data_IF_732628619095
#
_entry.id   IF_732628619095
#
_cell.length_a   1.000
_cell.length_b   1.000
_cell.length_c   1.000
_cell.angle_alpha   90.00
_cell.angle_beta   90.00
_cell.angle_gamma   90.00
#
_symmetry.space_group_name_H-M   'P 1'
#
loop_
_entity.id
_entity.type
_entity.pdbx_description
1 polymer ?
#
# COMPACT_ATOMS: atom_id res chain seq x y z
N UNK A 1 -1.29 -9.40 17.07
CA UNK A 1 -0.89 -7.87 17.70
C UNK A 1 0.35 -7.51 16.99
N UNK A 2 0.21 -6.83 15.96
CA UNK A 2 1.02 -5.80 15.41
C UNK A 2 1.86 -4.91 16.55
N UNK A 3 3.30 -5.67 16.77
CA UNK A 3 4.17 -5.05 18.16
C UNK A 3 4.35 -3.29 16.95
N UNK A 4 4.55 -2.80 18.15
CA UNK A 4 5.13 -1.36 18.02
C UNK A 4 6.67 -1.83 17.13
N UNK A 5 7.33 -2.69 17.36
CA UNK A 5 8.57 -3.07 16.33
C UNK A 5 8.14 -3.52 15.23
N UNK A 6 6.89 -3.52 14.66
CA UNK A 6 6.63 -4.01 12.97
C UNK A 6 5.98 -3.03 12.91
N UNK A 7 5.50 -1.89 13.17
CA UNK A 7 5.70 -0.45 12.20
C UNK A 7 6.83 0.46 12.52
N UNK A 8 7.89 0.03 13.21
CA UNK A 8 9.38 0.66 12.97
C UNK A 8 10.46 0.28 12.20
N UNK A 9 9.66 -1.27 12.03
CA UNK A 9 10.28 -1.96 10.58
C UNK A 9 10.39 -1.81 9.43
N UNK A 10 8.54 -1.71 9.46
CA UNK A 10 8.13 -0.75 7.95
C UNK A 10 8.19 0.43 7.73
N UNK A 11 8.46 1.49 8.70
CA UNK A 11 8.83 2.83 8.31
C UNK A 11 10.48 2.65 8.38
N UNK A 12 11.25 1.65 9.26
CA UNK A 12 13.13 1.78 8.91
C UNK A 12 12.90 0.98 6.99
N UNK A 13 12.75 0.21 6.98
CA UNK A 13 12.61 -0.72 5.79
C UNK A 13 12.62 0.69 4.44
N UNK A 14 11.60 1.61 4.88
CA UNK A 14 11.08 2.60 3.91
C UNK A 14 12.17 3.59 4.19
N UNK A 15 13.00 3.85 5.34
CA UNK A 15 13.96 4.91 5.36
C UNK A 15 15.35 4.24 5.78
N UNK A 16 15.99 4.11 4.90
CA UNK A 16 17.65 4.34 5.48
C UNK A 16 18.01 2.56 5.60
N UNK A 17 19.27 2.03 4.50
CA UNK A 17 19.35 2.29 3.12
C UNK A 17 20.12 1.28 2.20
N UNK A 18 19.35 0.34 1.54
CA UNK A 18 20.33 -0.15 0.70
C UNK A 18 21.58 0.16 -0.26
N UNK A 19 22.16 0.72 0.42
CA UNK A 19 23.42 1.19 -0.12
C UNK A 19 24.08 -0.06 -0.37
N UNK A 20 24.12 -1.54 0.19
CA UNK A 20 24.84 -2.77 0.25
C UNK A 20 24.18 -3.42 -0.57
N UNK A 21 25.14 -4.22 -1.08
CA UNK A 21 24.23 -5.37 -2.38
C UNK A 21 23.38 -5.31 -3.43
N UNK A 22 24.05 -4.56 -4.95
CA UNK A 22 24.24 -5.10 -5.68
C UNK A 22 25.17 -3.62 -6.77
N UNK A 23 26.20 -4.33 -7.47
CA UNK A 23 26.55 -3.12 -8.30
C UNK A 23 26.64 -3.82 -9.97
N UNK A 24 25.60 -3.43 -10.45
CA UNK A 24 25.26 -3.30 -11.59
C UNK A 24 24.25 -2.21 -12.37
N UNK A 25 25.17 -1.83 -13.06
CA UNK A 25 24.41 -0.34 -14.02
C UNK A 25 24.77 0.58 -13.67
N UNK A 26 25.42 1.08 -13.25
CA UNK A 26 26.19 2.57 -13.34
C UNK A 26 26.65 3.17 -15.22
N UNK A 27 25.12 4.05 -15.34
CA UNK A 27 25.50 4.95 -16.53
C UNK A 27 25.09 5.94 -16.08
N UNK A 28 26.07 6.97 -16.50
CA UNK A 28 26.44 8.62 -16.07
C UNK A 28 25.14 9.61 -15.81
N UNK A 29 24.73 10.07 -15.27
CA UNK A 29 24.40 11.68 -15.70
C UNK A 29 24.12 12.39 -14.08
N UNK A 30 24.26 13.52 -13.79
CA UNK A 30 23.95 14.36 -12.95
C UNK A 30 23.70 14.24 -11.33
N UNK A 31 24.41 14.61 -10.87
CA UNK A 31 24.15 14.58 -9.00
C UNK A 31 22.81 15.30 -8.08
N UNK A 32 21.76 16.55 -8.57
CA UNK A 32 21.02 17.02 -8.28
C UNK A 32 19.71 16.62 -8.52
N UNK A 33 19.54 16.05 -9.59
CA UNK A 33 18.11 15.16 -9.73
C UNK A 33 17.88 14.53 -9.88
N UNK A 34 18.99 12.89 -9.30
CA UNK A 34 18.79 11.67 -9.42
C UNK A 34 17.80 11.32 -8.46
N UNK A 35 17.95 12.10 -6.81
CA UNK A 35 17.16 11.74 -5.52
C UNK A 35 15.90 11.77 -5.62
N UNK A 36 15.15 12.61 -6.16
CA UNK A 36 14.08 12.80 -6.54
C UNK A 36 13.05 11.89 -7.40
N UNK A 37 14.40 10.79 -8.67
CA UNK A 37 13.45 10.06 -9.58
C UNK A 37 13.56 8.92 -8.71
N UNK A 38 15.13 8.52 -8.19
CA UNK A 38 14.69 7.18 -6.99
C UNK A 38 14.03 6.95 -6.04
N UNK A 39 13.81 8.13 -5.41
CA UNK A 39 12.33 8.19 -4.72
C UNK A 39 11.23 7.76 -5.02
N UNK A 40 10.70 7.96 -6.44
CA UNK A 40 10.11 7.71 -7.20
C UNK A 40 9.63 6.50 -7.57
N UNK A 41 11.03 5.94 -7.70
CA UNK A 41 11.03 4.62 -8.42
C UNK A 41 10.73 3.42 -7.31
N UNK A 42 11.48 3.31 -6.23
CA UNK A 42 10.98 2.63 -4.85
C UNK A 42 9.71 2.46 -4.37
N UNK A 43 8.84 4.19 -4.07
CA UNK A 43 7.79 3.85 -3.43
C UNK A 43 6.47 3.28 -4.63
N UNK A 44 7.10 3.83 -5.63
CA UNK A 44 5.94 3.11 -6.70
C UNK A 44 5.46 1.93 -7.25
N UNK A 45 6.87 1.38 -7.04
CA UNK A 45 7.01 -0.42 -7.02
C UNK A 45 5.93 -1.08 -6.13
N UNK A 46 6.31 -0.46 -4.65
CA UNK A 46 5.22 -1.21 -3.55
C UNK A 46 3.54 -0.33 -3.82
N UNK A 47 3.78 0.71 -4.22
CA UNK A 47 2.48 1.36 -4.48
C UNK A 47 1.23 0.52 -5.18
N UNK A 48 2.46 0.59 -6.54
CA UNK A 48 1.47 -0.28 -7.61
C UNK A 48 1.40 -1.79 -7.32
N UNK A 49 2.21 -2.51 -6.75
CA UNK A 49 2.43 -4.07 -5.92
C UNK A 49 1.46 -3.99 -5.41
N UNK A 50 0.88 -3.21 -4.48
CA UNK A 50 -0.06 -2.94 -3.19
C UNK A 50 -1.26 -2.88 -3.97
N UNK A 51 -1.73 -2.16 -5.06
CA UNK A 51 -3.13 -1.85 -5.91
C UNK A 51 -3.16 -2.75 -6.43
N UNK A 52 -2.23 -4.02 -7.73
CA UNK A 52 -2.45 -5.29 -7.41
C UNK A 52 -3.22 -6.09 -6.75
N UNK A 53 -2.08 -6.19 -5.85
CA UNK A 53 -2.74 -7.13 -3.86
C UNK A 53 -3.97 -7.00 -4.05
N UNK A 54 -4.57 -5.65 -4.12
CA UNK A 54 -5.90 -5.31 -3.60
C UNK A 54 -7.04 -5.40 -4.69
N UNK A 55 -7.04 -5.28 -5.57
CA UNK A 55 -7.38 -5.41 -6.98
C UNK A 55 -8.26 -7.17 -7.47
N UNK A 56 -6.46 -7.80 -6.77
CA UNK A 56 -6.76 -9.46 -7.43
C UNK A 56 -7.45 -9.82 -6.38
N UNK A 57 -7.68 -9.13 -4.76
CA UNK A 57 -7.95 -10.10 -3.79
C UNK A 57 -9.45 -9.30 -3.55
N UNK A 58 -9.71 -8.56 -4.34
CA UNK A 58 -11.31 -8.02 -4.34
C UNK A 58 -11.71 -8.93 -5.58
N UNK A 59 -11.34 -9.05 -6.84
CA UNK A 59 -11.65 -9.86 -7.81
C UNK A 59 -11.77 -11.79 -7.10
N UNK A 60 -11.18 -11.94 -6.58
CA UNK A 60 -10.80 -13.28 -6.26
C UNK A 60 -12.06 -13.57 -4.96
N UNK A 61 -12.82 -12.42 -4.26
CA UNK A 61 -13.53 -12.71 -3.52
C UNK A 61 -14.45 -12.55 -4.49
N UNK A 62 -14.95 -11.52 -4.72
CA UNK A 62 -16.09 -11.40 -5.60
C UNK A 62 -16.66 -12.95 -6.55
N UNK A 63 -15.57 -13.46 -7.21
CA UNK A 63 -15.94 -14.24 -8.03
C UNK A 63 -16.16 -15.20 -7.12
N UNK A 64 -15.61 -16.00 -5.79
CA UNK A 64 -16.03 -17.14 -4.92
C UNK A 64 -17.00 -16.75 -4.04
N UNK A 65 -17.45 -15.10 -3.94
CA UNK A 65 -19.43 -15.16 -3.94
C UNK A 65 -20.25 -15.17 -4.93
N UNK A 66 -19.96 -15.05 -6.07
CA UNK A 66 -20.87 -15.32 -7.60
C UNK A 66 -19.78 -15.60 -8.72
N UNK A 67 -19.81 -16.85 -8.48
CA UNK A 67 -19.20 -17.21 -10.17
C UNK A 67 -19.33 -16.92 -11.54
N UNK A 68 -20.62 -16.42 -11.25
CA UNK A 68 -21.15 -15.92 -12.65
C UNK A 68 -21.33 -14.65 -12.81
N UNK A 69 -20.90 -13.47 -12.06
CA UNK A 69 -20.57 -12.09 -12.24
C UNK A 69 -19.84 -11.73 -13.45
N UNK A 70 -20.20 -10.63 -13.74
CA UNK A 70 -20.25 -9.97 -15.09
C UNK A 70 -18.81 -9.60 -14.98
N UNK A 71 -18.34 -9.52 -16.20
CA UNK A 71 -16.66 -8.93 -16.55
C UNK A 71 -16.99 -7.75 -15.72
N UNK A 72 -18.12 -6.89 -16.63
CA UNK A 72 -18.48 -5.68 -16.56
C UNK A 72 -18.81 -5.64 -14.86
N UNK A 73 -19.50 -5.95 -13.89
CA UNK A 73 -20.10 -5.67 -12.56
C UNK A 73 -18.84 -5.89 -11.88
N UNK A 74 -18.02 -7.17 -12.25
CA UNK A 74 -16.27 -7.12 -11.58
C UNK A 74 -15.76 -5.80 -11.75
N UNK A 75 -15.26 -5.32 -12.93
CA UNK A 75 -14.43 -4.27 -13.26
C UNK A 75 -14.70 -2.74 -12.45
N UNK A 76 -16.26 -2.87 -12.14
CA UNK A 76 -16.96 -1.40 -11.66
C UNK A 76 -16.77 -1.53 -9.98
N UNK A 77 -17.20 -3.28 -9.40
CA UNK A 77 -16.40 -3.40 -8.27
C UNK A 77 -15.10 -2.85 -7.99
N UNK A 78 -14.19 -3.39 -8.69
CA UNK A 78 -12.43 -3.01 -8.44
C UNK A 78 -12.27 -1.76 -8.74
N UNK A 79 -12.85 -0.76 -9.77
CA UNK A 79 -13.09 0.49 -10.01
C UNK A 79 -13.55 1.33 -8.61
N UNK A 80 -14.58 1.14 -7.89
CA UNK A 80 -14.91 1.63 -6.99
C UNK A 80 -14.26 1.31 -5.55
N UNK A 81 -13.98 0.37 -5.41
CA UNK A 81 -12.77 -0.24 -4.65
C UNK A 81 -11.83 0.59 -4.51
N UNK A 82 -10.84 0.98 -5.81
CA UNK A 82 -9.62 1.26 -6.32
C UNK A 82 -10.30 2.65 -6.39
N UNK A 83 -11.05 3.34 -6.03
CA UNK A 83 -10.82 4.67 -6.44
C UNK A 83 -10.49 5.75 -4.89
N UNK A 84 -9.78 6.38 -5.51
CA UNK A 84 -8.91 7.09 -4.95
C UNK A 84 -9.42 8.16 -3.79
N UNK A 85 -10.85 8.96 -4.28
CA UNK A 85 -11.58 9.73 -3.15
C UNK A 85 -12.35 8.97 -2.35
N UNK A 86 -13.11 8.39 -3.10
CA UNK A 86 -14.43 7.43 -2.62
C UNK A 86 -13.97 6.23 -1.59
N UNK A 87 -13.02 5.83 -2.08
CA UNK A 87 -12.97 4.70 -0.94
C UNK A 87 -11.06 4.48 -0.43
N UNK A 88 -10.15 4.28 -1.14
CA UNK A 88 -9.18 4.04 -0.84
C UNK A 88 -8.32 5.23 0.45
N UNK A 89 -8.35 6.20 -0.05
CA UNK A 89 -8.11 7.39 1.09
C UNK A 89 -8.76 7.03 2.18
N UNK A 90 -10.02 7.28 1.85
CA UNK A 90 -11.06 6.58 3.47
C UNK A 90 -10.45 5.67 4.06
N UNK A 91 -10.34 4.45 3.37
CA UNK A 91 -9.61 3.18 4.28
C UNK A 91 -8.38 3.65 4.93
N UNK A 92 -7.55 4.54 4.04
CA UNK A 92 -6.11 4.99 4.82
C UNK A 92 -6.44 5.74 5.86
N UNK A 93 -7.49 6.80 5.63
CA UNK A 93 -7.41 7.52 6.80
C UNK A 93 -8.13 6.71 7.74
N UNK A 94 -9.00 6.16 7.95
CA UNK A 94 -9.01 5.35 9.21
C UNK A 94 -8.27 4.59 9.63
N UNK A 95 -7.21 4.13 9.12
CA UNK A 95 -5.76 3.77 9.52
C UNK A 95 -5.33 4.85 9.82
N UNK A 96 -5.35 6.00 10.44
CA UNK A 96 -4.36 6.70 10.79
C UNK A 96 -3.50 7.13 10.01
N UNK A 97 -2.98 6.61 8.76
CA UNK A 97 -1.59 6.76 7.63
C UNK A 97 -1.76 8.44 7.27
N UNK A 98 -2.63 9.52 7.66
CA UNK A 98 -2.06 11.12 7.56
C UNK A 98 -1.36 11.33 8.50
N UNK A 99 -1.27 10.84 9.78
CA UNK A 99 -0.49 10.95 11.13
C UNK A 99 1.00 10.37 10.82
N UNK A 100 0.76 9.10 10.38
CA UNK A 100 2.12 8.28 9.89
C UNK A 100 3.24 8.54 8.57
N UNK A 101 2.63 8.60 7.42
CA UNK A 101 3.01 8.91 6.62
C UNK A 101 4.07 10.25 6.42
N UNK A 102 4.89 9.97 6.11
CA UNK A 102 6.32 10.77 6.34
C UNK A 102 6.14 11.61 4.57
N UNK A 103 6.29 13.57 4.59
CA UNK A 103 6.01 13.61 3.10
C UNK A 103 6.84 15.03 3.21
N UNK A 104 7.42 15.85 2.18
CA UNK A 104 8.13 16.73 2.02
C UNK A 104 7.57 17.92 2.72
N UNK A 105 8.21 18.70 3.28
CA UNK A 105 7.55 19.66 3.51
C UNK A 105 6.33 20.80 2.81
N UNK A 106 6.31 20.15 1.58
CA UNK A 106 5.32 20.80 0.70
C UNK A 106 4.21 20.19 0.31
N UNK A 107 4.29 18.81 0.79
CA UNK A 107 3.39 17.99 0.28
C UNK A 107 2.69 18.42 1.48
N UNK A 108 1.35 18.35 1.64
CA UNK A 108 -0.06 17.63 2.66
C UNK A 108 0.06 16.26 2.62
N UNK A 109 0.35 15.24 4.08
CA UNK A 109 -0.03 14.10 4.01
C UNK A 109 -1.41 13.68 4.40
N UNK A 110 -2.17 14.77 4.02
CA UNK A 110 -3.90 14.41 4.37
C UNK A 110 -4.37 14.32 3.18
N UNK A 111 -3.89 14.70 1.73
CA UNK A 111 -4.53 14.93 0.64
C UNK A 111 -4.35 13.08 0.30
N UNK A 112 -5.64 12.89 -0.66
CA UNK A 112 -6.20 11.77 -0.61
C UNK A 112 -5.37 11.03 -1.68
N UNK A 113 -4.84 11.30 -2.58
CA UNK A 113 -3.86 10.57 -3.53
C UNK A 113 -2.43 9.95 -2.22
N UNK A 114 -2.21 10.95 -1.37
CA UNK A 114 -1.07 10.33 -0.63
C UNK A 114 -1.50 9.50 -0.02
N UNK A 115 -2.74 9.99 0.93
CA UNK A 115 -2.95 8.53 1.95
C UNK A 115 -3.62 7.66 1.12
N UNK A 116 -4.01 7.08 -0.24
CA UNK A 116 -4.51 6.54 -0.89
C UNK A 116 -2.93 5.47 -1.76
N UNK A 117 -2.04 6.16 -1.93
CA UNK A 117 -0.96 5.64 -2.36
C UNK A 117 -0.18 4.72 -1.23
N UNK A 118 -0.43 5.46 0.56
CA UNK A 118 -0.04 5.08 1.54
C UNK A 118 -0.25 3.95 1.81
N UNK A 119 -1.92 3.82 1.69
CA UNK A 119 -2.52 2.62 1.91
C UNK A 119 -2.29 1.51 0.93
N UNK A 120 -1.88 1.27 -0.44
CA UNK A 120 -1.29 0.59 -1.33
C UNK A 120 -0.46 -0.10 -0.95
N UNK A 121 0.93 1.14 -0.64
CA UNK A 121 2.13 0.87 -0.74
C UNK A 121 2.11 -0.06 0.88
N UNK A 122 1.50 0.24 1.97
CA UNK A 122 1.63 -0.84 3.06
C UNK A 122 1.10 -2.40 2.84
N UNK A 123 -0.18 -2.68 2.08
CA UNK A 123 -0.28 -3.77 1.39
C UNK A 123 0.81 -4.38 0.44
N UNK A 124 1.17 -3.69 -0.25
CA UNK A 124 2.60 -4.07 -0.96
C UNK A 124 3.75 -4.67 -0.41
N UNK A 125 4.01 -4.03 0.76
CA UNK A 125 4.64 -4.46 1.74
C UNK A 125 4.31 -5.59 2.56
N UNK A 126 3.19 -5.79 3.19
CA UNK A 126 2.90 -6.79 3.71
C UNK A 126 2.96 -7.85 2.55
N UNK A 127 2.65 -8.00 1.77
CA UNK A 127 2.92 -8.85 0.79
C UNK A 127 4.02 -9.37 0.41
N UNK A 128 5.33 -8.55 0.76
CA UNK A 128 6.32 -8.88 0.18
C UNK A 128 6.93 -9.48 1.89
N UNK A 129 7.11 -9.06 2.94
CA UNK A 129 7.28 -9.74 3.92
C UNK A 129 6.39 -10.77 4.47
N UNK A 130 5.33 -11.14 4.14
CA UNK A 130 4.48 -12.22 4.60
C UNK A 130 4.69 -13.37 3.48
N UNK A 131 5.46 -13.02 2.16
CA UNK A 131 5.80 -13.77 0.85
C UNK A 131 4.22 -14.41 0.32
N UNK A 132 3.52 -13.46 0.65
CA UNK A 132 1.95 -14.51 0.33
C UNK A 132 0.89 -12.86 -0.24
N UNK A 133 0.74 -13.29 -1.14
CA UNK A 133 -0.55 -11.88 -1.76
C UNK A 133 -1.31 -12.44 -1.37
N UNK A 134 -1.95 -13.38 -1.12
CA UNK A 134 -3.17 -13.85 -0.45
C UNK A 134 -3.04 -13.17 1.00
N UNK A 135 -2.28 -13.77 1.64
CA UNK A 135 -2.45 -13.25 3.36
C UNK A 135 -2.59 -11.90 3.50
N UNK A 136 -1.67 -10.89 2.49
CA UNK A 136 -1.89 -9.21 2.33
C UNK A 136 -3.61 -9.19 2.18
N UNK A 137 -4.04 -9.86 0.88
CA UNK A 137 -5.50 -9.69 0.76
C UNK A 137 -6.44 -10.35 2.09
N UNK A 138 -6.33 -10.88 2.48
CA UNK A 138 -7.28 -11.42 4.02
C UNK A 138 -6.87 -10.49 5.02
N UNK A 139 -5.26 -9.69 5.34
CA UNK A 139 -5.39 -8.73 5.91
C UNK A 139 -6.07 -7.29 5.26
N UNK A 140 -6.16 -7.11 3.99
CA UNK A 140 -6.77 -6.18 3.34
C UNK A 140 -8.55 -6.07 3.85
N UNK A 141 -9.12 -7.46 3.61
CA UNK A 141 -10.38 -7.31 4.27
C UNK A 141 -10.37 -7.11 5.30
N UNK A 142 -9.82 -7.71 6.52
CA UNK A 142 -10.03 -7.67 7.89
C UNK A 142 -10.11 -6.21 8.39
N UNK A 143 -9.23 -5.17 7.44
CA UNK A 143 -9.42 -3.36 7.63
C UNK A 143 -10.51 -2.63 7.20
N UNK A 144 -10.65 -3.41 5.71
CA UNK A 144 -12.66 -2.55 5.40
C UNK A 144 -13.25 -3.00 6.40
N UNK A 145 -13.09 -4.71 7.07
CA UNK A 145 -14.03 -5.00 7.00
C UNK A 145 -14.51 -4.29 9.38
N UNK A 146 -13.50 -3.62 9.21
CA UNK A 146 -13.74 -3.21 10.84
C UNK A 146 -12.78 -3.83 11.52
N UNK A 147 -12.24 -5.19 11.27
CA UNK A 147 -11.94 -6.37 12.56
C UNK A 147 -10.95 -5.80 13.44
N UNK A 148 -9.66 -4.70 12.52
CA UNK A 148 -8.44 -4.52 13.02
C UNK A 148 -8.66 -3.41 14.74
N UNK A 149 -9.77 -2.82 14.64
CA UNK A 149 -10.13 -1.81 16.09
C UNK A 149 -10.25 -2.81 17.16
N UNK A 150 -10.58 -3.92 17.11
CA UNK A 150 -11.07 -4.81 18.48
C UNK A 150 -10.27 -5.17 19.44
N UNK A 151 -8.87 -5.06 19.12
CA UNK A 151 -8.03 -5.78 19.96
C UNK A 151 -7.22 -4.39 20.80
N UNK A 152 -8.02 -2.93 20.94
CA UNK A 152 -7.16 -1.98 22.12
C UNK A 152 -7.63 -2.07 22.69
N UNK A 153 -8.50 -2.44 23.59
CA UNK A 153 -9.58 -2.31 24.86
C UNK A 153 -9.23 -3.56 25.63
N UNK A 154 -7.67 -3.64 26.15
CA UNK A 154 -7.60 -3.78 27.85
C UNK A 154 -6.74 -3.42 28.34
#
# INVERSE_FOLDING_TARGET
>A
MISREFVSVAVVVVVLPLAILSPLQYRSSSPRDDSRVVLRREQQSSEHFGANVIDASVALRSLVADVDISSRDLSRLISEISSVDSSCASDGSRLGLQKVVRVSLKTDSSTPAVVCGAFRAMFGAIAVDSRSSDDAGRIFWSVRGGHVGRAISR
#
